data_IF_721858053427
#
_entry.id   IF_721858053427
#
_cell.length_a   1.000
_cell.length_b   1.000
_cell.length_c   1.000
_cell.angle_alpha   90.00
_cell.angle_beta   90.00
_cell.angle_gamma   90.00
#
_symmetry.space_group_name_H-M   'P 1'
#
loop_
_entity.id
_entity.type
_entity.pdbx_description
1 polymer ?
#
# COMPACT_ATOMS: atom_id res chain seq x y z
N UNK A 1 0.21 -4.70 -6.24
CA UNK A 1 1.40 -6.34 -6.18
C UNK A 1 2.43 -6.11 -6.98
N UNK A 2 2.62 -5.12 -8.07
CA UNK A 2 3.96 -5.27 -9.15
C UNK A 2 5.04 -4.40 -8.52
N UNK A 3 5.25 -3.74 -7.33
CA UNK A 3 5.94 -2.94 -6.98
C UNK A 3 7.27 -3.16 -6.13
N UNK A 4 7.25 -5.08 -5.62
CA UNK A 4 7.90 -5.44 -4.87
C UNK A 4 8.80 -6.69 -5.55
N UNK A 5 8.38 -7.00 -6.72
CA UNK A 5 9.12 -8.37 -7.46
C UNK A 5 10.23 -8.32 -7.85
N UNK A 6 10.71 -7.02 -8.06
CA UNK A 6 12.59 -6.40 -7.74
C UNK A 6 13.29 -6.37 -7.40
N UNK A 7 13.25 -6.11 -6.23
CA UNK A 7 14.03 -6.51 -4.80
C UNK A 7 15.15 -7.24 -4.81
N UNK A 8 16.48 -6.95 -5.45
CA UNK A 8 17.44 -7.64 -5.25
C UNK A 8 18.58 -7.40 -3.78
N UNK A 9 18.54 -8.89 -3.25
CA UNK A 9 18.82 -8.35 -1.72
C UNK A 9 20.29 -8.47 -1.50
N UNK A 10 21.24 -8.05 -2.64
CA UNK A 10 23.01 -8.63 -2.70
C UNK A 10 24.20 -7.26 -2.94
N UNK A 11 23.05 -5.89 -2.45
CA UNK A 11 23.57 -4.55 -2.40
C UNK A 11 23.82 -4.58 -0.71
N UNK A 12 24.72 -3.37 -0.73
CA UNK A 12 24.90 -3.48 0.82
C UNK A 12 24.04 -1.78 1.31
N UNK A 13 23.84 -1.82 0.09
CA UNK A 13 22.57 -0.99 0.14
C UNK A 13 20.70 -1.45 -0.04
N UNK A 14 20.98 -3.18 0.31
CA UNK A 14 19.76 -3.63 -0.14
C UNK A 14 18.39 -3.06 1.20
N UNK A 15 18.54 -2.80 1.90
CA UNK A 15 17.63 -2.36 3.21
C UNK A 15 16.93 -0.88 3.12
N UNK A 16 18.34 0.13 2.55
CA UNK A 16 17.82 1.17 2.81
C UNK A 16 16.63 1.63 1.13
N UNK A 17 16.85 0.33 0.09
CA UNK A 17 16.55 0.55 -1.33
C UNK A 17 15.16 0.17 -1.17
N UNK A 18 15.09 -1.48 -0.34
CA UNK A 18 14.03 -2.05 0.34
C UNK A 18 12.65 -1.10 1.04
N UNK A 19 13.17 0.10 1.90
CA UNK A 19 12.66 0.64 2.60
C UNK A 19 11.91 1.80 2.06
N UNK A 20 12.77 2.31 0.77
CA UNK A 20 12.40 3.14 0.14
C UNK A 20 11.46 2.77 -0.83
N UNK A 21 11.42 1.87 -1.58
CA UNK A 21 10.31 0.96 -2.55
C UNK A 21 8.95 0.38 -1.53
N UNK A 22 9.06 0.24 -0.12
CA UNK A 22 8.40 -0.21 0.19
C UNK A 22 7.00 1.16 0.79
N UNK A 23 7.96 1.74 1.25
CA UNK A 23 7.42 3.29 1.12
C UNK A 23 6.89 3.92 0.48
N UNK A 24 7.17 3.97 -1.05
CA UNK A 24 6.27 4.33 -2.13
C UNK A 24 5.40 3.59 -2.51
N UNK A 25 5.59 2.01 -2.41
CA UNK A 25 4.36 1.37 -2.88
C UNK A 25 3.06 1.86 -1.61
N UNK A 26 3.64 1.79 -0.64
CA UNK A 26 2.11 1.87 0.81
C UNK A 26 1.37 3.58 0.19
N UNK A 27 2.64 4.75 -0.37
CA UNK A 27 1.69 5.14 -0.29
C UNK A 27 0.96 5.75 -1.69
N UNK A 28 0.80 4.56 -2.73
CA UNK A 28 0.40 4.38 -3.97
C UNK A 28 -0.62 3.54 -3.21
N UNK A 29 -0.55 2.90 -2.65
CA UNK A 29 -1.68 1.71 -2.17
C UNK A 29 -2.98 2.49 -1.21
N UNK A 30 -2.21 3.82 -0.51
CA UNK A 30 -2.85 4.19 0.81
C UNK A 30 -3.50 5.55 -0.53
N UNK A 31 -2.92 6.51 -1.55
CA UNK A 31 -3.68 7.10 -2.44
C UNK A 31 -4.69 6.48 -3.64
N UNK A 32 -4.75 5.39 -3.94
CA UNK A 32 -5.84 4.14 -4.35
C UNK A 32 -7.10 4.13 -3.06
N UNK A 33 -6.72 3.86 -2.13
CA UNK A 33 -7.67 3.66 -1.02
C UNK A 33 -8.68 4.87 -0.45
N UNK A 34 -7.88 6.16 -0.67
CA UNK A 34 -8.02 7.39 -0.34
C UNK A 34 -9.35 7.97 -1.95
N UNK A 35 -8.78 7.47 -3.15
CA UNK A 35 -9.43 8.11 -3.92
C UNK A 35 -10.51 6.90 -4.31
N UNK A 36 -10.04 5.92 -4.52
CA UNK A 36 -11.53 4.77 -5.65
C UNK A 36 -12.15 4.44 -4.15
N UNK A 37 -11.46 3.83 -3.22
CA UNK A 37 -12.64 3.74 -1.92
C UNK A 37 -13.55 4.05 -1.32
N UNK A 38 -13.53 5.55 -1.51
CA UNK A 38 -14.39 6.35 -0.69
C UNK A 38 -15.58 6.06 -0.85
N UNK A 39 -16.32 5.87 -1.96
CA UNK A 39 -17.60 5.29 -2.08
C UNK A 39 -17.81 3.77 -1.12
N UNK A 40 -17.22 3.51 -0.84
CA UNK A 40 -17.27 1.97 0.27
C UNK A 40 -17.01 2.59 1.53
N UNK A 41 -16.74 3.43 1.94
CA UNK A 41 -16.08 4.93 3.11
C UNK A 41 -17.90 5.36 3.70
N UNK A 42 -18.88 5.80 2.30
CA UNK A 42 -19.62 5.54 2.70
C UNK A 42 -20.81 5.04 2.92
N UNK A 43 -20.58 3.45 2.80
CA UNK A 43 -21.42 2.19 2.82
C UNK A 43 -21.27 2.05 3.76
N UNK A 44 -19.88 1.72 4.44
CA UNK A 44 -19.33 0.74 6.02
C UNK A 44 -18.97 2.14 7.00
N UNK A 45 -19.32 3.21 6.89
CA UNK A 45 -19.16 4.47 8.04
C UNK A 45 -17.87 4.20 8.77
N UNK A 46 -17.87 4.21 9.86
CA UNK A 46 -16.83 4.06 10.99
C UNK A 46 -16.03 2.73 11.07
N UNK A 47 -16.41 1.91 10.45
CA UNK A 47 -15.52 1.03 10.42
C UNK A 47 -14.47 0.45 9.25
N UNK A 48 -13.46 1.21 9.70
CA UNK A 48 -12.28 1.15 9.21
C UNK A 48 -12.25 -0.24 8.96
N UNK A 49 -11.98 -1.42 9.84
CA UNK A 49 -12.19 -2.70 9.69
C UNK A 49 -12.50 -3.68 8.62
N UNK A 50 -13.89 -2.87 8.29
CA UNK A 50 -14.91 -3.42 7.08
C UNK A 50 -14.14 -2.93 5.26
N UNK A 51 -13.17 -2.07 5.05
CA UNK A 51 -12.65 -1.86 4.45
C UNK A 51 -11.15 -2.89 4.26
N UNK A 52 -10.80 -3.16 4.62
CA UNK A 52 -9.71 -3.92 5.32
C UNK A 52 -9.71 -5.59 4.87
N UNK A 53 -11.65 -5.53 4.80
CA UNK A 53 -12.27 -7.46 4.00
C UNK A 53 -12.65 -6.67 2.76
N UNK A 54 -12.23 -5.42 2.03
CA UNK A 54 -12.79 -5.08 0.39
C UNK A 54 -11.45 -5.15 -0.38
N UNK A 55 -10.77 -4.78 0.53
CA UNK A 55 -9.08 -4.60 -0.40
C UNK A 55 -8.34 -6.07 -0.66
#
# INVERSE_FOLDING_TARGET
DKNLETISNDDSNAKHKLLAEVCMAAKEEGDLIKTRYTIHQATYGDSAAELCTVL
#
